data_IF_856940647810
#
_entry.id   IF_856940647810
#
_cell.length_a   1.000
_cell.length_b   1.000
_cell.length_c   1.000
_cell.angle_alpha   90.00
_cell.angle_beta   90.00
_cell.angle_gamma   90.00
#
_symmetry.space_group_name_H-M   'P 1'
#
loop_
_entity.id
_entity.type
_entity.pdbx_description
1 polymer ?
#
# COMPACT_ATOMS: atom_id res chain seq x y z
N UNK A 1 -6.86 -6.23 18.77
CA UNK A 1 -5.13 -6.13 17.95
C UNK A 1 -4.38 -5.02 18.01
N UNK A 2 -2.83 -5.62 18.33
CA UNK A 2 -1.78 -4.86 18.29
C UNK A 2 -0.74 -4.74 17.19
N UNK A 3 -0.71 -4.17 16.32
CA UNK A 3 0.79 -4.60 15.65
C UNK A 3 1.75 -3.70 16.22
N UNK A 4 3.25 -4.67 15.93
CA UNK A 4 4.14 -4.30 17.02
C UNK A 4 5.30 -4.05 16.21
N UNK A 5 6.07 -3.49 15.58
CA UNK A 5 7.01 -3.13 14.56
C UNK A 5 7.99 -2.36 14.37
N UNK A 6 9.18 -2.07 14.10
CA UNK A 6 9.83 -0.58 14.18
C UNK A 6 9.39 0.28 13.20
N UNK A 7 8.70 -0.16 12.09
CA UNK A 7 8.35 0.40 10.65
C UNK A 7 6.81 0.71 10.76
N UNK A 8 5.98 0.50 12.05
CA UNK A 8 5.10 0.87 12.28
C UNK A 8 4.41 1.88 12.98
N UNK A 9 3.78 2.87 13.19
CA UNK A 9 3.24 3.65 13.56
C UNK A 9 1.98 3.26 15.11
N UNK A 10 3.07 3.19 16.40
CA UNK A 10 2.24 3.02 17.27
C UNK A 10 1.16 3.22 17.89
N UNK A 11 -0.20 2.32 17.97
CA UNK A 11 -1.25 2.64 18.81
C UNK A 11 -1.10 2.84 19.99
N UNK A 12 -1.32 4.34 20.42
CA UNK A 12 -1.18 4.18 21.99
C UNK A 12 -2.17 4.07 22.80
N UNK A 13 -3.44 4.23 22.26
CA UNK A 13 -5.35 4.34 23.16
C UNK A 13 -5.67 4.62 22.11
N UNK A 14 -7.17 4.24 22.08
CA UNK A 14 -8.46 5.04 21.57
C UNK A 14 -8.93 5.01 22.91
N UNK A 15 -10.14 6.23 22.05
CA UNK A 15 -11.36 6.12 22.79
C UNK A 15 -12.71 5.66 21.88
N UNK A 16 -14.01 5.92 22.87
CA UNK A 16 -14.84 5.16 22.05
C UNK A 16 -16.36 6.05 23.42
N UNK A 17 -16.75 6.49 22.66
CA UNK A 17 -17.84 7.76 23.04
C UNK A 17 -19.42 7.83 21.62
N UNK A 18 -20.32 7.16 22.76
CA UNK A 18 -21.36 6.77 21.70
C UNK A 18 -22.37 8.78 22.44
N UNK A 19 -22.85 9.49 21.28
CA UNK A 19 -23.77 10.62 21.45
C UNK A 19 -24.99 10.22 21.23
N UNK A 20 -25.85 10.44 21.53
CA UNK A 20 -27.96 10.66 21.42
C UNK A 20 -27.74 11.65 20.75
N UNK A 21 -28.13 11.35 19.64
CA UNK A 21 -28.15 13.05 18.60
C UNK A 21 -29.62 12.90 18.38
N UNK A 22 -30.45 14.03 18.18
CA UNK A 22 -31.56 14.25 17.60
C UNK A 22 -31.40 14.46 15.74
N UNK A 23 -31.84 13.70 15.02
CA UNK A 23 -31.78 13.69 13.21
C UNK A 23 -33.92 13.80 13.07
N UNK A 24 -33.81 14.75 12.28
CA UNK A 24 -34.93 15.50 11.61
C UNK A 24 -34.91 14.84 10.31
N UNK A 25 -35.93 13.98 10.02
CA UNK A 25 -36.40 13.37 8.79
C UNK A 25 -37.73 13.45 8.20
N UNK A 26 -38.38 13.80 7.49
CA UNK A 26 -38.99 14.19 7.17
C UNK A 26 -40.56 14.57 7.94
N UNK A 27 -39.78 15.70 8.98
CA UNK A 27 -40.85 16.31 10.02
C UNK A 27 -40.91 15.90 11.46
N UNK A 28 -40.62 14.41 11.61
CA UNK A 28 -40.52 13.96 12.48
C UNK A 28 -38.88 13.35 12.86
N UNK A 29 -38.86 14.02 14.81
CA UNK A 29 -37.45 13.65 15.32
C UNK A 29 -37.15 11.77 15.84
N UNK A 30 -35.91 11.51 15.52
CA UNK A 30 -35.75 10.40 16.22
C UNK A 30 -34.14 10.50 16.59
N UNK A 31 -34.11 9.70 17.69
CA UNK A 31 -32.54 9.34 18.20
C UNK A 31 -31.83 8.29 17.76
N UNK A 32 -30.89 9.21 17.14
CA UNK A 32 -29.73 8.06 16.59
C UNK A 32 -28.48 7.63 17.81
N UNK A 33 -27.81 7.13 17.24
CA UNK A 33 -26.77 6.82 18.30
C UNK A 33 -25.37 7.11 17.24
N UNK A 34 -24.68 8.62 17.59
CA UNK A 34 -23.74 8.86 16.66
C UNK A 34 -22.33 8.19 17.79
N UNK A 35 -21.64 7.26 17.19
CA UNK A 35 -20.16 6.80 17.64
C UNK A 35 -19.39 7.82 17.23
N UNK A 36 -18.85 8.39 18.37
CA UNK A 36 -17.39 9.13 17.85
C UNK A 36 -16.36 7.87 18.84
N UNK A 37 -15.77 8.18 17.68
CA UNK A 37 -14.00 7.12 18.08
C UNK A 37 -12.75 8.31 17.90
N UNK A 38 -11.82 8.04 18.53
CA UNK A 38 -10.70 8.51 18.26
C UNK A 38 -9.38 7.40 18.64
N UNK A 39 -8.64 7.90 17.28
CA UNK A 39 -7.20 6.82 18.01
C UNK A 39 -6.52 8.29 18.50
N UNK A 40 -5.65 7.46 19.46
CA UNK A 40 -4.24 7.93 19.97
C UNK A 40 -2.69 7.69 18.96
N UNK A 41 -2.15 8.08 18.69
CA UNK A 41 -0.85 7.52 17.97
C UNK A 41 0.30 7.98 18.44
N UNK A 42 1.40 7.48 18.55
CA UNK A 42 2.84 8.17 18.92
C UNK A 42 2.99 8.99 17.65
N UNK A 43 3.46 10.35 18.21
CA UNK A 43 3.96 11.85 17.46
C UNK A 43 5.05 11.42 16.60
N UNK A 44 4.74 11.10 15.33
CA UNK A 44 5.97 11.85 14.36
C UNK A 44 6.94 12.80 14.12
N UNK A 45 7.41 13.60 14.74
CA UNK A 45 7.74 15.02 14.69
C UNK A 45 8.43 15.83 13.34
N UNK A 46 8.90 14.67 12.75
CA UNK A 46 9.51 14.89 11.38
C UNK A 46 8.22 14.86 9.94
N UNK A 47 7.35 14.71 10.50
CA UNK A 47 5.95 14.62 9.66
C UNK A 47 6.18 13.39 8.91
N UNK A 48 5.47 13.84 7.91
CA UNK A 48 5.09 12.59 6.86
C UNK A 48 6.54 12.79 5.43
N UNK A 49 6.73 11.73 4.64
CA UNK A 49 7.52 11.50 3.88
C UNK A 49 7.60 12.41 2.86
N UNK A 50 6.17 12.67 2.66
CA UNK A 50 5.65 13.81 1.37
C UNK A 50 6.41 15.10 0.97
N UNK A 51 6.46 15.63 2.27
CA UNK A 51 7.72 16.69 2.64
C UNK A 51 9.08 16.77 1.88
N UNK A 52 9.40 15.71 2.18
CA UNK A 52 10.90 15.73 1.96
C UNK A 52 11.13 14.87 0.01
N UNK A 53 10.00 14.72 -0.50
CA UNK A 53 9.90 14.14 -2.14
C UNK A 53 9.77 15.55 -2.78
N UNK A 54 9.17 16.68 -2.86
CA UNK A 54 8.51 17.54 -3.61
C UNK A 54 9.55 18.48 -4.14
N UNK A 55 10.78 18.15 -4.16
CA UNK A 55 12.36 19.09 -4.85
C UNK A 55 13.32 18.14 -5.20
N UNK A 56 13.60 17.73 -6.54
CA UNK A 56 14.58 17.10 -5.95
C UNK A 56 16.26 17.12 -5.51
N UNK A 57 16.31 18.51 -4.63
CA UNK A 57 16.79 19.11 -4.06
C UNK A 57 16.82 18.76 -2.16
N UNK A 58 15.52 17.93 -2.46
CA UNK A 58 15.28 17.88 -0.44
C UNK A 58 15.92 17.89 0.69
N UNK A 59 17.35 17.10 0.23
CA UNK A 59 18.46 17.22 1.19
C UNK A 59 18.26 15.82 2.10
N UNK A 60 17.84 15.01 1.49
CA UNK A 60 18.10 13.68 1.98
C UNK A 60 19.08 12.58 0.56
N UNK A 61 20.03 13.04 1.19
CA UNK A 61 21.35 12.32 0.72
C UNK A 61 20.97 10.68 0.33
N UNK A 62 21.67 9.99 -0.35
CA UNK A 62 21.03 8.50 -1.39
C UNK A 62 20.98 7.60 0.03
N UNK A 63 21.60 7.32 0.71
CA UNK A 63 21.94 6.33 1.67
C UNK A 63 20.65 6.57 3.02
N UNK A 64 20.05 7.81 3.23
CA UNK A 64 18.89 7.85 3.97
C UNK A 64 17.49 7.10 3.13
N UNK A 65 17.78 7.63 1.49
CA UNK A 65 16.49 7.39 0.62
C UNK A 65 16.68 5.74 0.66
N UNK A 66 17.27 5.29 1.00
CA UNK A 66 17.71 3.77 0.52
C UNK A 66 16.73 3.00 1.86
N UNK A 67 17.44 3.50 3.14
CA UNK A 67 17.24 3.03 4.56
C UNK A 67 15.54 3.22 4.38
N UNK A 68 15.05 4.30 3.67
CA UNK A 68 13.33 4.80 3.93
C UNK A 68 12.86 3.35 3.37
N UNK A 69 13.29 3.34 1.95
CA UNK A 69 13.00 2.23 1.17
C UNK A 69 12.65 0.71 2.00
N UNK A 70 13.84 0.58 2.52
CA UNK A 70 14.05 -0.77 3.21
C UNK A 70 12.89 -1.48 4.59
N UNK A 71 12.77 0.11 5.27
CA UNK A 71 11.95 -0.21 6.59
C UNK A 71 10.65 0.17 6.21
N UNK A 72 10.31 0.89 4.79
CA UNK A 72 8.75 0.77 4.25
C UNK A 72 8.53 -0.97 3.60
N UNK A 73 9.42 -1.57 3.05
CA UNK A 73 9.37 -2.84 2.73
C UNK A 73 9.18 -3.90 3.65
N UNK A 74 9.77 -3.38 4.73
CA UNK A 74 10.23 -4.47 5.82
C UNK A 74 8.83 -4.06 6.71
N UNK A 75 7.98 -2.72 6.79
CA UNK A 75 7.16 -2.27 7.40
C UNK A 75 6.01 -3.40 6.57
N UNK A 76 5.84 -3.16 5.64
CA UNK A 76 4.79 -3.63 4.18
C UNK A 76 4.86 -5.13 4.98
N UNK A 77 6.25 -6.24 4.65
CA UNK A 77 6.21 -7.28 5.20
C UNK A 77 5.76 -7.90 6.03
N UNK A 78 5.71 -7.21 7.01
CA UNK A 78 5.11 -7.29 8.51
C UNK A 78 3.48 -7.90 8.15
N UNK A 79 2.96 -6.75 7.85
CA UNK A 79 1.66 -6.69 7.46
C UNK A 79 0.83 -7.74 6.58
N UNK A 80 2.01 -7.86 5.17
CA UNK A 80 1.89 -9.27 4.61
C UNK A 80 1.63 -10.48 5.27
N UNK A 81 2.57 -10.46 6.04
CA UNK A 81 3.50 -11.88 5.92
C UNK A 81 3.93 -12.78 7.38
N UNK A 82 4.47 -11.40 8.46
CA UNK A 82 4.81 -11.94 9.51
C UNK A 82 3.63 -11.61 10.58
N UNK A 83 3.34 -10.64 10.70
CA UNK A 83 2.36 -10.50 11.62
C UNK A 83 1.26 -11.44 12.09
N UNK A 84 0.16 -11.47 11.17
CA UNK A 84 -0.40 -13.13 11.00
C UNK A 84 -0.24 -13.55 9.54
N UNK A 85 0.21 -15.03 9.49
CA UNK A 85 0.08 -15.48 8.43
C UNK A 85 -0.92 -15.91 8.02
N UNK A 86 -2.00 -16.25 8.35
CA UNK A 86 -3.35 -16.23 8.35
C UNK A 86 -4.32 -15.29 7.59
N UNK A 87 -3.74 -14.37 8.51
CA UNK A 87 -4.92 -12.78 8.33
C UNK A 87 -3.95 -11.97 7.74
N UNK A 88 -3.48 -11.61 6.23
CA UNK A 88 -2.86 -10.41 5.76
C UNK A 88 -3.46 -9.41 6.53
N UNK A 89 -2.95 -7.59 6.44
CA UNK A 89 -3.40 -6.65 6.58
C UNK A 89 -3.33 -5.95 5.45
N UNK A 90 -4.41 -5.57 4.44
CA UNK A 90 -3.95 -5.30 3.36
C UNK A 90 -4.33 -3.47 4.11
N UNK A 91 -3.35 -3.01 3.53
CA UNK A 91 -3.00 -1.30 3.75
C UNK A 91 -3.81 -0.25 2.90
N UNK A 92 -4.24 -0.76 1.67
CA UNK A 92 -5.18 -0.19 0.66
C UNK A 92 -5.01 1.53 0.58
N UNK A 93 -4.13 2.12 1.31
CA UNK A 93 -3.65 3.72 1.42
C UNK A 93 -2.34 3.91 1.10
N UNK A 94 -1.10 2.77 0.74
CA UNK A 94 -0.01 2.92 0.89
C UNK A 94 0.38 4.25 -0.45
N UNK A 95 1.44 5.36 0.78
CA UNK A 95 1.48 6.45 0.13
C UNK A 95 2.73 7.59 0.73
N UNK A 96 3.19 8.36 0.47
CA UNK A 96 4.47 9.27 0.83
C UNK A 96 3.62 9.81 2.57
N UNK A 97 2.70 10.53 1.73
CA UNK A 97 1.62 11.03 3.38
C UNK A 97 1.04 10.35 4.60
N UNK A 98 1.23 9.46 4.10
CA UNK A 98 1.32 7.49 5.34
C UNK A 98 2.32 6.69 5.78
N UNK A 99 3.41 7.78 5.65
CA UNK A 99 4.93 6.98 5.71
C UNK A 99 5.29 8.60 6.70
N UNK A 100 5.24 8.07 8.20
CA UNK A 100 5.80 9.12 9.22
C UNK A 100 7.36 9.26 9.48
N UNK A 101 7.77 9.80 9.65
CA UNK A 101 9.50 10.10 9.93
C UNK A 101 9.23 10.74 11.41
N UNK A 102 10.40 9.49 12.24
CA UNK A 102 10.42 9.61 14.05
C UNK A 102 11.06 10.77 14.03
N UNK A 103 11.92 11.09 15.23
CA UNK A 103 13.02 12.11 15.58
C UNK A 103 14.25 11.95 14.49
N UNK A 104 14.68 10.23 14.55
CA UNK A 104 15.99 9.69 13.82
C UNK A 104 15.54 9.40 12.64
N UNK A 105 14.32 10.24 12.28
CA UNK A 105 14.02 10.07 10.47
C UNK A 105 13.84 8.74 10.30
N UNK A 106 13.19 7.45 11.24
CA UNK A 106 13.00 6.33 11.30
C UNK A 106 11.55 6.47 10.55
N UNK A 107 11.17 5.49 9.09
CA UNK A 107 10.14 5.79 8.59
C UNK A 107 9.07 4.67 9.25
N UNK A 108 7.82 5.22 9.61
CA UNK A 108 6.98 3.94 9.96
C UNK A 108 5.64 4.03 9.36
N UNK A 109 5.02 3.48 9.02
CA UNK A 109 3.76 3.32 8.19
C UNK A 109 2.57 3.81 9.34
N UNK A 110 1.15 4.09 8.47
CA UNK A 110 0.16 4.56 9.48
C UNK A 110 -1.05 4.73 8.73
N UNK A 111 -1.79 5.18 9.27
CA UNK A 111 -3.27 5.83 8.57
C UNK A 111 -4.39 4.26 7.86
N UNK A 112 -4.19 3.63 8.81
CA UNK A 112 -4.83 1.97 8.50
C UNK A 112 -6.40 2.06 8.59
N UNK A 113 -6.94 3.29 8.10
CA UNK A 113 -8.39 3.51 7.83
C UNK A 113 -8.84 2.84 6.64
N UNK A 114 -8.38 2.86 5.95
CA UNK A 114 -9.07 1.55 4.43
C UNK A 114 -8.75 0.06 4.58
N UNK A 115 -7.43 0.05 5.66
CA UNK A 115 -7.11 -1.46 5.73
C UNK A 115 -8.23 -2.14 5.55
N UNK A 116 -7.80 -3.60 5.26
CA UNK A 116 -8.49 -4.74 5.39
C UNK A 116 -7.89 -5.69 5.90
N UNK A 117 -8.51 -6.98 7.01
CA UNK A 117 -8.14 -8.19 7.24
C UNK A 117 -8.75 -9.33 6.23
N UNK A 118 -7.63 -9.91 5.59
CA UNK A 118 -8.22 -11.23 4.83
C UNK A 118 -8.57 -12.43 5.84
N UNK A 119 -9.67 -13.05 5.54
CA UNK A 119 -10.02 -14.44 6.79
C UNK A 119 -8.56 -15.89 6.10
N UNK A 120 -8.69 -16.80 6.47
CA UNK A 120 -8.15 -17.92 6.21
C UNK A 120 -8.38 -18.61 4.77
N UNK A 121 -9.42 -18.12 4.37
CA UNK A 121 -9.88 -18.92 2.86
C UNK A 121 -9.93 -17.42 1.93
N UNK A 122 -10.07 -16.22 2.46
CA UNK A 122 -9.94 -14.65 1.59
C UNK A 122 -8.56 -14.88 0.96
N UNK A 123 -8.34 -14.95 -0.13
CA UNK A 123 -7.41 -14.54 -0.93
C UNK A 123 -7.21 -12.92 -2.12
N UNK A 124 -8.57 -12.94 -2.09
CA UNK A 124 -9.23 -11.41 -2.50
C UNK A 124 -11.00 -10.98 -2.31
N UNK A 125 -11.05 -10.16 -2.19
CA UNK A 125 -12.01 -9.68 -1.98
C UNK A 125 -12.46 -8.40 -3.58
N UNK A 126 -13.90 -7.85 -3.76
CA UNK A 126 -13.74 -6.72 -4.75
C UNK A 126 -15.13 -6.14 -4.09
N UNK A 127 -14.61 -4.39 -4.47
CA UNK A 127 -15.93 -3.70 -3.73
C UNK A 127 -16.30 -2.60 -5.32
N UNK A 128 -17.76 -1.95 -4.91
CA UNK A 128 -17.98 -0.86 -5.79
C UNK A 128 -17.35 0.25 -5.63
N UNK A 129 -17.35 0.50 -3.93
CA UNK A 129 -16.56 1.54 -3.62
C UNK A 129 -15.33 1.59 -3.76
N UNK A 130 -14.39 2.63 -4.09
CA UNK A 130 -12.86 2.43 -4.51
C UNK A 130 -12.78 4.18 -3.87
N UNK A 131 -11.90 3.92 -2.54
CA UNK A 131 -10.90 4.69 -1.72
C UNK A 131 -9.80 4.31 -1.92
N UNK A 132 -8.57 5.77 -1.93
CA UNK A 132 -7.61 5.66 -1.66
C UNK A 132 -7.00 6.78 -2.46
N UNK A 133 -5.99 6.90 -2.27
CA UNK A 133 -5.23 8.14 -3.18
C UNK A 133 -4.53 7.88 -4.70
N UNK A 134 -5.37 8.69 -5.73
CA UNK A 134 -4.78 8.78 -7.47
C UNK A 134 -3.22 8.75 -7.18
N UNK A 135 -2.86 8.04 -8.27
CA UNK A 135 -1.63 7.78 -8.82
C UNK A 135 -0.48 6.41 -7.83
N UNK A 136 -1.04 6.11 -6.73
CA UNK A 136 -0.96 4.91 -5.66
C UNK A 136 -1.57 4.05 -6.25
N UNK A 137 -2.80 4.02 -6.24
CA UNK A 137 -4.08 2.80 -6.42
C UNK A 137 -3.81 1.68 -7.76
N UNK A 138 -3.58 0.52 -7.28
CA UNK A 138 -3.44 -0.38 -8.38
C UNK A 138 -4.41 -0.62 -9.58
N UNK A 139 -4.07 -0.73 -10.93
CA UNK A 139 -4.95 -0.19 -12.28
C UNK A 139 -6.56 -1.20 -12.26
N UNK A 140 -5.98 -2.55 -11.11
CA UNK A 140 -6.86 -3.64 -11.34
C UNK A 140 -8.25 -2.80 -10.36
N UNK A 141 -7.30 -2.11 -9.44
CA UNK A 141 -8.45 -1.78 -8.15
C UNK A 141 -9.71 -0.54 -8.64
N UNK A 142 -8.55 0.11 -9.63
CA UNK A 142 -9.35 1.37 -9.96
C UNK A 142 -10.45 0.86 -11.23
N UNK A 143 -10.33 -0.14 -12.08
CA UNK A 143 -11.25 -0.87 -13.02
C UNK A 143 -11.92 -1.70 -12.42
N UNK A 144 -11.76 -2.85 -11.57
CA UNK A 144 -12.84 -3.69 -11.06
C UNK A 144 -13.09 -3.63 -9.59
N UNK A 145 -12.35 -3.15 -8.58
CA UNK A 145 -12.68 -3.10 -7.50
C UNK A 145 -12.01 -4.17 -6.31
N UNK A 146 -10.62 -4.58 -7.37
CA UNK A 146 -10.02 -5.83 -6.72
C UNK A 146 -8.93 -5.79 -5.07
N UNK A 147 -9.69 -6.14 -4.39
CA UNK A 147 -8.40 -6.03 -3.37
C UNK A 147 -7.30 -7.03 -3.30
N UNK A 148 -6.19 -7.44 -2.73
CA UNK A 148 -5.28 -8.24 -2.91
C UNK A 148 -4.09 -7.63 -2.29
N UNK A 149 -3.36 -8.79 -1.99
CA UNK A 149 -1.81 -7.93 -1.31
C UNK A 149 -0.93 -7.22 -2.47
N UNK A 150 -1.16 -7.66 -3.84
CA UNK A 150 -0.50 -6.94 -4.92
C UNK A 150 -0.84 -5.18 -5.01
N UNK A 151 -2.49 -5.26 -4.53
CA UNK A 151 -2.57 -3.61 -4.34
C UNK A 151 -1.45 -2.43 -3.96
N UNK A 152 -0.84 -3.09 -2.69
CA UNK A 152 -0.30 -2.41 -1.72
C UNK A 152 1.42 -2.57 -2.24
N UNK A 153 1.50 -3.69 -3.14
CA UNK A 153 2.97 -3.78 -3.94
C UNK A 153 3.39 -2.81 -5.09
N UNK A 154 1.95 -2.34 -5.69
CA UNK A 154 1.90 -1.43 -6.86
C UNK A 154 2.06 -0.07 -6.33
N UNK A 155 1.27 0.16 -5.04
CA UNK A 155 1.08 1.68 -4.27
C UNK A 155 3.37 1.99 -3.51
N UNK A 156 3.72 1.07 -3.46
CA UNK A 156 4.95 0.56 -2.71
C UNK A 156 5.80 0.82 -4.03
N UNK A 157 5.75 0.03 -5.06
CA UNK A 157 6.79 0.69 -6.49
C UNK A 157 6.63 2.22 -7.05
N UNK A 158 5.14 2.20 -6.92
CA UNK A 158 5.34 4.12 -7.17
C UNK A 158 5.99 4.70 -5.82
N UNK A 159 5.80 4.29 -4.89
CA UNK A 159 6.70 5.02 -3.55
C UNK A 159 7.89 4.88 -3.76
N UNK A 160 8.96 3.91 -4.46
CA UNK A 160 10.22 4.02 -4.31
C UNK A 160 10.84 4.49 -5.54
N UNK A 161 10.03 4.16 -6.79
CA UNK A 161 10.41 4.92 -7.87
C UNK A 161 9.89 6.66 -7.54
N UNK A 162 9.35 7.32 -7.02
CA UNK A 162 8.98 8.82 -6.23
C UNK A 162 10.76 8.98 -5.39
N UNK A 163 10.58 8.23 -4.58
CA UNK A 163 11.51 8.56 -3.54
C UNK A 163 13.07 8.42 -4.15
N UNK A 164 13.26 7.62 -5.70
CA UNK A 164 14.58 7.37 -6.17
C UNK A 164 14.76 8.37 -7.01
N UNK A 165 13.58 9.08 -8.12
CA UNK A 165 13.88 9.87 -8.70
C UNK A 165 13.13 11.58 -8.69
N UNK A 166 12.38 11.66 -7.38
CA UNK A 166 11.81 13.12 -6.58
C UNK A 166 10.20 12.94 -7.85
N UNK A 167 9.86 12.04 -8.61
CA UNK A 167 8.23 12.09 -9.61
C UNK A 167 8.17 10.69 -9.43
N UNK A 168 6.86 10.80 -10.08
CA UNK A 168 6.16 9.07 -10.16
C UNK A 168 6.08 8.63 -11.21
N UNK A 169 6.65 9.04 -11.99
CA UNK A 169 6.85 9.08 -13.64
C UNK A 169 7.47 7.84 -13.90
N UNK A 170 6.92 6.47 -14.29
CA UNK A 170 7.40 5.35 -14.84
C UNK A 170 7.45 4.96 -16.34
N UNK A 171 8.25 4.53 -17.12
CA UNK A 171 7.62 3.83 -18.63
C UNK A 171 6.09 2.88 -18.91
N UNK A 172 5.63 3.12 -19.38
CA UNK A 172 4.11 2.30 -19.32
C UNK A 172 4.64 0.39 -19.41
N UNK A 173 4.00 0.08 -18.83
CA UNK A 173 3.79 -1.53 -19.16
C UNK A 173 3.46 -1.88 -20.55
N UNK A 174 4.49 -1.72 -21.51
CA UNK A 174 3.63 -2.62 -22.67
C UNK A 174 4.24 -4.14 -23.04
N UNK A 175 3.00 -4.67 -23.57
CA UNK A 175 3.31 -6.02 -24.15
C UNK A 175 4.77 -6.38 -24.60
N UNK A 176 5.42 -5.37 -25.58
CA UNK A 176 6.44 -5.70 -26.35
C UNK A 176 7.61 -5.06 -25.34
N UNK A 177 8.50 -5.85 -24.95
CA UNK A 177 10.16 -4.93 -24.14
C UNK A 177 10.75 -4.31 -25.50
N UNK A 178 10.56 -2.89 -25.63
CA UNK A 178 11.29 -1.98 -26.35
C UNK A 178 12.50 -1.44 -25.85
N UNK A 179 13.00 -2.13 -24.39
CA UNK A 179 14.04 -1.98 -23.80
C UNK A 179 13.76 -0.35 -22.73
N UNK A 180 12.52 0.45 -22.74
CA UNK A 180 11.80 1.55 -22.04
C UNK A 180 12.84 1.05 -20.52
N UNK A 181 12.57 -0.06 -20.25
CA UNK A 181 12.75 -0.15 -18.56
C UNK A 181 13.92 -0.17 -18.27
N UNK A 182 15.02 -0.60 -19.42
CA UNK A 182 16.34 -0.31 -19.19
C UNK A 182 17.02 1.34 -19.29
N UNK A 183 16.49 1.85 -20.31
CA UNK A 183 16.68 3.31 -20.77
C UNK A 183 16.60 4.17 -19.30
N UNK A 184 15.22 3.68 -18.81
CA UNK A 184 14.62 4.29 -17.60
C UNK A 184 15.69 4.09 -16.76
N UNK A 185 16.14 3.38 -16.39
CA UNK A 185 17.31 2.72 -14.96
C UNK A 185 18.42 3.34 -15.77
N UNK A 186 19.32 3.50 -16.68
CA UNK A 186 20.28 4.41 -17.33
C UNK A 186 20.29 5.93 -17.22
N UNK A 187 18.79 6.53 -17.43
CA UNK A 187 18.73 7.75 -17.27
C UNK A 187 18.62 8.48 -15.85
N UNK A 188 17.93 7.37 -14.86
CA UNK A 188 18.42 7.60 -13.47
C UNK A 188 19.62 7.80 -12.90
N UNK A 189 19.96 6.44 -13.14
CA UNK A 189 21.71 6.40 -12.54
C UNK A 189 22.33 7.76 -13.61
N UNK A 190 22.51 7.73 -14.48
CA UNK A 190 22.67 9.05 -15.29
C UNK A 190 22.58 10.55 -14.45
N UNK A 191 21.33 11.14 -13.80
CA UNK A 191 20.95 12.14 -13.12
C UNK A 191 21.46 11.69 -11.43
N UNK A 192 21.75 10.54 -11.26
CA UNK A 192 22.35 10.29 -9.99
C UNK A 192 23.86 10.27 -9.75
N UNK A 193 24.37 9.60 -10.79
CA UNK A 193 25.93 10.05 -11.17
C UNK A 193 26.44 12.04 -11.02
N UNK A 194 25.66 12.47 -11.63
CA UNK A 194 25.65 13.80 -11.67
C UNK A 194 25.41 14.57 -10.39
N UNK A 195 24.65 13.62 -10.00
CA UNK A 195 24.64 14.73 -8.53
C UNK A 195 25.60 13.74 -7.26
N UNK A 196 25.61 13.15 -7.42
CA UNK A 196 26.96 12.43 -6.50
C UNK A 196 28.28 13.51 -6.67
N UNK A 197 28.73 13.60 -7.82
CA UNK A 197 29.84 13.97 -8.24
C UNK A 197 30.02 15.87 -8.13
N UNK A 198 28.79 16.09 -7.92
CA UNK A 198 28.87 17.48 -7.53
C UNK A 198 28.95 17.47 -5.48
N UNK A 199 28.57 16.33 -4.99
CA UNK A 199 28.73 16.33 -3.31
C UNK A 199 30.01 15.58 -2.71
N UNK A 200 30.42 16.81 -1.97
CA UNK A 200 31.87 15.66 -1.42
C UNK A 200 31.78 14.79 -0.34
N UNK A 201 30.83 14.08 -1.10
CA UNK A 201 30.78 12.84 0.00
C UNK A 201 31.64 11.83 0.18
N UNK A 202 32.23 11.24 0.50
CA UNK A 202 32.90 9.82 1.11
C UNK A 202 32.54 8.58 0.53
N UNK A 203 31.46 8.55 0.46
CA UNK A 203 30.43 7.34 -0.31
C UNK A 203 31.16 6.50 -1.61
N UNK A 204 31.01 5.41 -1.37
CA UNK A 204 31.37 4.27 -2.90
C UNK A 204 30.39 4.87 -3.91
N UNK A 205 30.04 5.90 -4.54
CA UNK A 205 29.62 6.27 -6.28
C UNK A 205 29.45 4.65 -6.76
N UNK A 206 30.00 3.48 -6.70
CA UNK A 206 29.41 2.64 -7.22
C UNK A 206 28.62 1.69 -6.54
N UNK A 207 28.96 1.71 -5.41
CA UNK A 207 27.66 1.46 -4.41
C UNK A 207 26.35 1.70 -3.80
N UNK A 208 26.52 2.78 -4.10
CA UNK A 208 25.31 3.61 -4.52
C UNK A 208 24.32 3.16 -5.99
N UNK A 209 25.05 3.74 -6.73
CA UNK A 209 24.58 3.38 -8.43
C UNK A 209 23.99 1.78 -8.28
N UNK A 210 24.63 0.82 -7.51
CA UNK A 210 24.28 -0.78 -7.71
C UNK A 210 22.61 -0.95 -6.91
N UNK A 211 22.81 0.37 -5.59
CA UNK A 211 21.15 0.18 -4.98
C UNK A 211 20.39 1.44 -5.49
N UNK A 212 20.47 2.03 -6.48
CA UNK A 212 19.73 2.85 -6.92
C UNK A 212 19.05 2.26 -7.85
N UNK A 213 19.79 1.24 -9.22
CA UNK A 213 19.72 0.38 -9.89
C UNK A 213 18.65 -0.37 -9.73
N UNK A 214 19.16 -1.01 -8.43
CA UNK A 214 18.05 -2.38 -7.84
C UNK A 214 17.00 -1.85 -7.38
N UNK A 215 17.03 -0.42 -6.58
CA UNK A 215 15.44 0.22 -5.99
C UNK A 215 14.53 0.38 -7.37
N UNK A 216 15.54 0.99 -8.61
CA UNK A 216 14.33 1.24 -10.01
C UNK A 216 13.82 0.17 -10.32
N UNK A 217 14.81 -1.25 -10.50
CA UNK A 217 14.52 -2.30 -10.86
C UNK A 217 13.19 -3.25 -9.88
N UNK A 218 13.32 -2.93 -8.86
CA UNK A 218 11.65 -3.46 -7.55
C UNK A 218 11.23 -2.06 -7.81
N UNK A 219 11.10 -1.12 -8.08
CA UNK A 219 10.19 -0.33 -8.62
C UNK A 219 9.30 -0.73 -9.59
N UNK A 220 10.23 -0.86 -10.91
CA UNK A 220 9.18 -1.62 -11.90
C UNK A 220 8.75 -2.78 -12.02
N UNK A 221 9.14 -3.77 -11.13
CA UNK A 221 8.65 -5.11 -10.85
C UNK A 221 7.38 -4.88 -9.78
N UNK A 222 7.60 -3.87 -9.63
CA UNK A 222 5.81 -3.54 -8.25
C UNK A 222 4.28 -3.07 -9.32
N UNK A 223 5.28 -2.22 -10.08
CA UNK A 223 3.76 -1.57 -11.08
C UNK A 223 3.07 -2.05 -12.33
N UNK A 224 4.38 -3.33 -12.21
CA UNK A 224 3.48 -4.29 -13.72
C UNK A 224 2.33 -4.26 -13.26
N UNK A 225 1.25 -3.94 -14.62
CA UNK A 225 -0.39 -4.25 -15.02
C UNK A 225 -0.81 -5.38 -14.73
N UNK A 226 -0.24 -6.50 -15.20
CA UNK A 226 -0.44 -7.74 -14.36
C UNK A 226 0.00 -8.21 -13.04
N UNK A 227 -1.07 -7.78 -11.99
CA UNK A 227 -0.96 -8.06 -11.03
C UNK A 227 0.26 -9.47 -10.66
N UNK A 228 -0.25 -10.35 -11.03
CA UNK A 228 0.50 -11.73 -11.02
C UNK A 228 2.04 -12.13 -10.84
N UNK A 229 2.74 -10.80 -11.96
CA UNK A 229 4.08 -10.84 -12.43
C UNK A 229 5.07 -9.83 -11.42
N UNK A 230 4.32 -9.24 -10.28
CA UNK A 230 4.24 -8.49 -8.93
C UNK A 230 4.96 -9.41 -7.92
N UNK A 231 5.99 -8.80 -7.91
CA UNK A 231 6.68 -9.23 -6.32
C UNK A 231 5.90 -9.63 -5.36
N UNK A 232 6.20 -10.41 -4.29
CA UNK A 232 5.59 -10.46 -3.10
C UNK A 232 6.47 -9.90 -2.19
N UNK A 233 6.22 -9.72 -0.88
CA UNK A 233 7.27 -8.90 0.23
C UNK A 233 8.17 -9.52 0.51
N UNK A 234 7.97 -10.59 0.86
CA UNK A 234 9.09 -11.57 0.93
C UNK A 234 10.50 -11.53 -0.36
N UNK A 235 10.10 -11.77 -1.69
CA UNK A 235 11.02 -11.50 -2.35
C UNK A 235 11.61 -10.53 -2.53
N UNK A 236 10.78 -8.85 -2.67
CA UNK A 236 11.30 -7.75 -2.40
C UNK A 236 12.15 -7.70 -1.25
N UNK A 237 12.19 -8.18 -0.14
CA UNK A 237 12.89 -8.32 0.90
C UNK A 237 14.00 -9.16 0.30
N UNK A 238 14.07 -10.46 0.14
CA UNK A 238 15.67 -11.04 -0.74
C UNK A 238 16.32 -9.84 -1.61
N UNK A 239 15.07 -9.34 -2.45
CA UNK A 239 16.17 -8.90 -3.64
C UNK A 239 17.26 -7.53 -2.71
N UNK A 240 16.41 -6.62 -1.76
CA UNK A 240 17.30 -5.99 -1.48
C UNK A 240 18.46 -6.49 -0.30
N UNK A 241 18.00 -7.75 0.15
CA UNK A 241 18.80 -8.06 1.05
C UNK A 241 20.61 -8.66 0.01
N UNK A 242 20.48 -8.85 -0.74
CA UNK A 242 21.60 -9.07 -2.01
C UNK A 242 22.63 -7.98 -2.07
N UNK A 243 24.00 -8.83 -1.55
CA UNK A 243 25.29 -8.09 -1.59
C UNK A 243 25.68 -7.94 -3.01
N UNK A 244 25.49 -6.80 -3.28
CA UNK A 244 26.35 -6.61 -4.88
C UNK A 244 27.28 -7.28 -5.58
N UNK A 245 26.39 -8.41 -6.18
CA UNK A 245 27.09 -9.19 -6.52
C UNK A 245 28.28 -8.99 -7.77
N UNK A 246 29.22 -9.17 -6.77
CA UNK A 246 30.62 -9.02 -7.90
C UNK A 246 30.63 -10.26 -8.58
N UNK A 247 30.95 -11.10 -9.59
CA UNK A 247 31.55 -11.95 -10.18
C UNK A 247 29.60 -12.73 -10.90
N UNK A 248 29.84 -13.03 -12.54
CA UNK A 248 29.44 -14.08 -13.03
C UNK A 248 29.87 -15.38 -12.82
N UNK A 249 28.92 -16.62 -12.68
CA UNK A 249 29.32 -17.92 -14.01
C UNK A 249 27.96 -18.51 -13.85
N UNK A 250 27.89 -19.12 -15.20
CA UNK A 250 26.78 -19.88 -15.73
C UNK A 250 27.17 -20.94 -15.27
N UNK A 251 26.04 -21.57 -14.21
CA UNK A 251 26.07 -23.41 -14.43
C UNK A 251 24.46 -23.69 -14.44
N UNK A 252 23.88 -23.94 -15.46
CA UNK A 252 22.92 -25.19 -15.80
C UNK A 252 22.93 -26.39 -14.82
N UNK A 253 22.23 -26.60 -13.85
CA UNK A 253 21.94 -27.45 -13.46
C UNK A 253 20.54 -28.48 -13.45
N UNK A 254 20.36 -28.99 -14.53
CA UNK A 254 18.77 -29.62 -14.61
C UNK A 254 18.70 -30.75 -13.59
N UNK A 255 17.90 -30.69 -13.04
CA UNK A 255 17.60 -31.88 -12.15
C UNK A 255 16.37 -32.14 -12.66
N UNK A 256 15.76 -33.19 -13.38
CA UNK A 256 14.31 -34.40 -13.72
C UNK A 256 14.43 -35.28 -12.38
N UNK A 257 13.28 -35.94 -12.63
CA UNK A 257 12.68 -36.28 -10.71
C UNK A 257 13.31 -37.99 -11.21
N UNK A 258 13.29 -38.43 -9.65
CA UNK A 258 13.26 -40.08 -9.45
C UNK A 258 12.24 -40.40 -9.48
N UNK A 259 11.71 -41.18 -10.29
CA UNK A 259 10.64 -42.38 -10.11
C UNK A 259 11.19 -43.35 -8.76
N UNK A 260 9.63 -43.54 -7.79
CA UNK A 260 9.62 -44.87 -7.56
C UNK A 260 7.92 -45.47 -7.24
N UNK A 261 8.02 -46.58 -8.16
CA UNK A 261 6.54 -47.42 -8.37
C UNK A 261 6.90 -48.15 -6.85
N UNK A 262 5.81 -48.07 -6.22
CA UNK A 262 4.42 -49.22 -5.99
C UNK A 262 3.49 -48.77 -5.22
N UNK A 263 2.36 -49.31 -5.72
CA UNK A 263 1.17 -49.89 -5.14
C UNK A 263 -0.05 -49.16 -4.86
N UNK A 264 -0.78 -49.82 -4.96
CA UNK A 264 -2.64 -49.85 -5.01
C UNK A 264 -3.49 -49.67 -3.54
N UNK A 265 -4.04 -49.03 -3.75
CA UNK A 265 -5.47 -49.54 -3.30
C UNK A 265 -6.34 -48.48 -4.06
N UNK A 266 -7.81 -48.80 -4.42
CA UNK A 266 -8.98 -47.97 -4.74
C UNK A 266 -10.10 -47.78 -4.29
N UNK A 267 -10.52 -46.88 -4.16
CA UNK A 267 -11.96 -46.94 -3.97
C UNK A 267 -12.68 -45.26 -5.13
N UNK A 268 -13.65 -46.01 -6.01
CA UNK A 268 -14.56 -44.66 -7.02
C UNK A 268 -14.77 -44.12 -5.95
N UNK A 269 -15.49 -42.90 -6.54
CA UNK A 269 -16.62 -42.05 -6.64
C UNK A 269 -17.09 -40.71 -7.47
N UNK A 270 -17.79 -41.05 -8.43
CA UNK A 270 -18.65 -40.41 -9.33
C UNK A 270 -18.94 -39.31 -9.08
N UNK A 271 -18.93 -38.08 -9.84
CA UNK A 271 -19.88 -36.75 -10.11
C UNK A 271 -19.41 -35.87 -11.19
N UNK A 272 -19.31 -36.20 -12.18
CA UNK A 272 -20.60 -35.39 -13.23
C UNK A 272 -20.91 -33.66 -13.39
N UNK A 273 -20.66 -33.41 -14.88
CA UNK A 273 -20.82 -32.36 -15.22
C UNK A 273 -20.44 -30.96 -14.97
N UNK A 274 -20.29 -29.97 -16.03
CA UNK A 274 -20.81 -29.58 -17.21
C UNK A 274 -19.87 -28.51 -18.22
N UNK A 275 -19.83 -29.50 -19.02
CA UNK A 275 -19.25 -28.01 -20.28
C UNK A 275 -20.24 -27.10 -20.40
N UNK A 276 -20.21 -25.59 -20.50
CA UNK A 276 -20.37 -24.87 -21.64
C UNK A 276 -19.82 -24.28 -22.42
N UNK A 277 -19.93 -24.24 -23.61
CA UNK A 277 -19.43 -23.32 -24.82
C UNK A 277 -20.25 -22.59 -25.15
N UNK A 278 -19.80 -21.13 -25.29
CA UNK A 278 -20.13 -20.14 -26.21
C UNK A 278 -19.10 -18.95 -26.63
N UNK A 279 -19.15 -19.12 -27.61
CA UNK A 279 -18.00 -18.39 -28.65
C UNK A 279 -19.29 -17.86 -29.11
N UNK A 280 -19.15 -15.88 -29.13
CA UNK A 280 -19.48 -15.08 -30.40
C UNK A 280 -18.24 -14.18 -30.17
N UNK A 281 -17.83 -13.99 -30.91
CA UNK A 281 -17.06 -12.55 -31.59
C UNK A 281 -17.46 -11.55 -32.32
N UNK A 282 -16.95 -10.20 -31.72
CA UNK A 282 -17.12 -9.13 -32.71
C UNK A 282 -16.87 -7.56 -32.62
N UNK A 283 -15.62 -7.50 -32.52
CA UNK A 283 -15.45 -6.17 -33.61
C UNK A 283 -14.77 -4.91 -32.66
N UNK A 284 -13.19 -4.74 -33.12
CA UNK A 284 -12.81 -3.87 -32.59
C UNK A 284 -13.71 -2.28 -33.41
N UNK A 285 -13.64 -1.13 -32.69
CA UNK A 285 -12.92 0.41 -33.14
C UNK A 285 -12.75 0.85 -31.23
N UNK A 286 -11.38 1.49 -32.22
CA UNK A 286 -10.87 2.44 -31.88
C UNK A 286 -11.43 3.97 -32.62
N UNK A 287 -11.18 5.40 -32.60
CA UNK A 287 -10.32 6.12 -31.98
C UNK A 287 -11.23 7.04 -31.11
N UNK A 288 -10.04 7.59 -30.11
CA UNK A 288 -10.13 9.28 -30.05
C UNK A 288 -9.60 9.97 -28.74
N UNK A 289 -8.38 10.50 -28.69
CA UNK A 289 -7.88 11.79 -28.08
C UNK A 289 -8.27 11.96 -27.07
N UNK A 290 -7.68 12.07 -25.62
CA UNK A 290 -8.00 12.52 -24.56
C UNK A 290 -7.69 14.08 -24.36
N UNK A 291 -9.17 15.37 -24.33
CA UNK A 291 -8.28 16.70 -24.07
C UNK A 291 -7.45 16.76 -22.81
N UNK A 292 -6.43 17.52 -22.86
CA UNK A 292 -5.77 18.57 -21.87
C UNK A 292 -6.57 18.87 -21.09
N UNK A 293 -6.78 18.94 -19.70
CA UNK A 293 -7.73 20.00 -18.88
C UNK A 293 -6.44 20.13 -17.09
N UNK A 294 -6.18 21.51 -17.04
CA UNK A 294 -5.40 22.36 -16.25
C UNK A 294 -5.90 22.43 -14.82
N UNK A 295 -5.25 22.11 -13.87
CA UNK A 295 -5.66 21.99 -12.86
C UNK A 295 -5.65 23.09 -12.10
N UNK A 296 -6.96 23.77 -11.65
CA UNK A 296 -7.52 25.45 -11.16
C UNK A 296 -8.12 24.14 -9.58
N UNK A 297 -7.65 24.32 -8.86
CA UNK A 297 -8.68 23.82 -7.40
C UNK A 297 -8.15 24.69 -6.06
N UNK A 298 -9.30 25.92 -5.54
CA UNK A 298 -8.91 26.17 -4.52
C UNK A 298 -8.24 25.66 -3.48
N UNK A 299 -7.60 26.31 -2.56
CA UNK A 299 -6.62 26.25 -1.21
C UNK A 299 -7.67 25.70 -0.03
N UNK A 300 -8.12 25.44 0.74
CA UNK A 300 -8.82 25.15 2.16
C UNK A 300 -7.94 25.53 3.23
N UNK A 301 -8.41 26.71 3.98
CA UNK A 301 -7.74 27.70 5.16
C UNK A 301 -6.96 26.79 6.03
N UNK A 302 -5.69 28.01 6.31
CA UNK A 302 -5.48 27.14 7.43
C UNK A 302 -6.45 27.53 9.07
N UNK A 303 -6.14 26.43 9.61
CA UNK A 303 -6.75 26.70 11.45
C UNK A 303 -5.77 26.54 12.14
N UNK A 304 -4.91 27.09 13.11
CA UNK A 304 -3.51 27.59 13.64
C UNK A 304 -3.79 26.59 15.00
N UNK A 305 -3.39 25.81 15.40
CA UNK A 305 -3.22 24.87 16.84
C UNK A 305 -1.88 25.65 17.42
N UNK A 306 -1.94 26.30 18.53
CA UNK A 306 -0.94 26.80 18.97
C UNK A 306 0.27 25.51 19.44
N UNK A 307 1.30 25.22 19.27
CA UNK A 307 2.01 24.52 20.28
C UNK A 307 2.11 24.87 21.59
N UNK A 308 1.77 24.00 22.18
CA UNK A 308 2.61 23.97 23.77
C UNK A 308 3.65 22.72 23.92
N UNK A 309 4.71 23.32 24.73
CA UNK A 309 5.87 21.74 24.43
C UNK A 309 5.85 21.13 26.09
N UNK A 310 5.62 20.01 25.88
CA UNK A 310 5.63 18.88 26.78
C UNK A 310 5.86 17.35 26.30
N UNK A 311 7.13 16.68 26.76
CA UNK A 311 7.61 15.64 26.20
C UNK A 311 6.88 14.57 26.03
N UNK A 312 6.68 14.18 24.96
CA UNK A 312 5.46 12.96 24.60
C UNK A 312 4.31 12.97 23.61
N UNK A 313 3.98 13.76 22.91
CA UNK A 313 2.89 14.81 22.62
C UNK A 313 2.43 13.19 21.57
N UNK A 314 1.43 13.36 21.88
CA UNK A 314 -0.35 12.06 21.21
C UNK A 314 -0.98 12.57 20.10
N UNK A 315 -1.30 12.15 18.76
CA UNK A 315 -1.93 12.87 18.35
C UNK A 315 -3.40 11.79 17.97
N UNK A 316 -4.29 12.54 17.78
CA UNK A 316 -5.76 12.41 17.90
C UNK A 316 -6.21 12.02 16.46
N UNK A 317 -6.69 10.94 15.45
CA UNK A 317 -7.28 10.92 14.72
C UNK A 317 -8.64 10.72 14.88
N UNK A 318 -9.79 11.15 14.31
CA UNK A 318 -11.38 11.06 14.26
C UNK A 318 -11.83 9.93 13.16
N UNK A 319 -12.39 8.62 13.30
CA UNK A 319 -13.46 7.88 13.15
C UNK A 319 -14.93 7.36 13.27
N UNK A 320 -15.46 7.79 11.81
CA UNK A 320 -17.21 7.62 12.57
C UNK A 320 -17.76 7.88 11.23
N UNK A 321 -19.08 6.77 11.31
CA UNK A 321 -20.46 7.31 10.54
C UNK A 321 -21.66 6.93 11.37
N UNK A 322 -22.97 7.43 11.36
CA UNK A 322 -24.23 7.40 12.15
C UNK A 322 -24.53 6.05 12.05
N UNK A 323 -25.34 5.94 13.24
CA UNK A 323 -26.09 4.55 12.89
C UNK A 323 -28.13 5.17 13.88
N UNK A 324 -28.87 4.83 13.02
CA UNK A 324 -30.05 5.26 13.15
C UNK A 324 -30.77 4.11 14.03
N UNK A 325 -31.37 4.70 15.23
CA UNK A 325 -33.08 3.34 15.91
C UNK A 325 -34.16 4.42 15.48
N UNK A 326 -34.81 3.46 15.62
CA UNK A 326 -36.12 4.00 14.94
C UNK A 326 -37.13 4.40 16.46
N UNK A 327 -37.90 5.56 16.34
CA UNK A 327 -38.45 5.57 17.85
C UNK A 327 -39.11 4.74 18.61
N UNK A 328 -38.54 4.31 20.05
CA UNK A 328 -39.74 3.76 20.84
C UNK A 328 -40.94 4.30 20.65
N UNK A 329 -41.80 3.80 19.79
CA UNK A 329 -43.24 3.64 20.05
C UNK A 329 -43.64 2.67 21.20
N UNK A 330 -44.35 3.29 22.42
CA UNK A 330 -45.14 2.86 23.67
C UNK A 330 -44.93 0.96 23.36
N UNK A 331 -43.65 1.03 25.22
CA UNK A 331 -43.65 0.23 25.67
C UNK A 331 -44.86 -0.79 25.63
N UNK A 332 -44.44 -2.26 24.67
CA UNK A 332 -45.43 -3.35 25.19
C UNK A 332 -44.06 -4.18 26.18
N UNK A 333 -45.05 -4.64 27.53
CA UNK A 333 -44.64 -4.78 28.43
C UNK A 333 -45.04 -6.99 28.29
N UNK A 334 -44.04 -7.09 27.27
CA UNK A 334 -44.25 -8.69 26.85
C UNK A 334 -42.83 -9.05 25.62
N UNK A 335 -41.35 -9.16 26.14
CA UNK A 335 -40.59 -9.69 25.40
C UNK A 335 -39.16 -9.42 25.89
N UNK A 336 -38.75 -10.18 26.81
CA UNK A 336 -37.50 -9.99 27.59
C UNK A 336 -36.67 -10.73 26.39
N UNK A 337 -36.01 -10.10 25.88
CA UNK A 337 -34.44 -10.36 25.63
C UNK A 337 -33.44 -9.42 24.94
N UNK A 338 -32.72 -9.77 26.07
CA UNK A 338 -31.09 -9.66 26.00
C UNK A 338 -30.51 -9.22 24.45
N UNK A 339 -29.42 -8.44 24.06
CA UNK A 339 -28.36 -8.46 23.11
C UNK A 339 -27.14 -8.12 23.47
N UNK A 340 -26.38 -8.75 23.36
CA UNK A 340 -24.89 -8.31 23.62
C UNK A 340 -24.31 -7.44 23.08
#
# INVERSE_FOLDING_TARGET
MKLNHPNIVPLVAYCFESKIIYVEQEGKYFWAEKPERLLCLEYMPKGSLRGYLSDESCGLDWNRRYKIIEGICFGLHYLHEEWNPKTPIIHMDLKPANILLDVNMVQKITDFGLSRLFGEEQTRTCTTNRFGTWGYMAPEYINRGTITKELDIFSLGVIIIEIVTGHKNYPEDTEVDDGSSQKYIELVLKNWRTRMENSQEYTSVEINCQQISLCIEIGLACVKLDRTKRPTTSQIITMLRRPGSADGSIGEGVVQPEETHDNKDGAQTEATVAEETVDDRRKRRSPASRPFYRSTDPRPAEETIAQREKRGTLVFQPIGGAIFYPTPTERDERTNCSII
#
